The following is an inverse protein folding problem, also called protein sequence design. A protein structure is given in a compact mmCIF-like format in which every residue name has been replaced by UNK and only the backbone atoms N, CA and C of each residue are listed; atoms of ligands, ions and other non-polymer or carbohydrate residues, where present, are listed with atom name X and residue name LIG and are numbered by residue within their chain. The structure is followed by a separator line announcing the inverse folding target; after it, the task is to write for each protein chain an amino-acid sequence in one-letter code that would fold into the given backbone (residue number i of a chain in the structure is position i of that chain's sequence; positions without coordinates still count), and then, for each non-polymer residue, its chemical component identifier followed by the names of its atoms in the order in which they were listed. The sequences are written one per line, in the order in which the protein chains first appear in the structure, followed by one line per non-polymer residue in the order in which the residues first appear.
data_IF_192261460669
#
_entry.id   IF_192261460669
#
_cell.length_a   1.000
_cell.length_b   1.000
_cell.length_c   1.000
_cell.angle_alpha   90.00
_cell.angle_beta   90.00
_cell.angle_gamma   90.00
#
_symmetry.space_group_name_H-M   'P 1'
#
loop_
_entity.id
_entity.type
_entity.pdbx_description
1 polymer ?
#
# COMPACT_ATOMS: atom_id res chain seq x y z
N UNK A 1 -0.20 -16.92 1.99
CA UNK A 1 0.08 -15.74 1.50
C UNK A 1 -1.47 -14.77 2.03
N UNK A 2 -0.65 -13.93 2.61
CA UNK A 2 -1.76 -12.97 3.32
C UNK A 2 -2.92 -11.99 2.37
N UNK A 3 -4.07 -12.06 2.80
CA UNK A 3 -4.89 -11.20 1.92
C UNK A 3 -5.39 -9.53 2.41
N UNK A 4 -5.36 -8.72 0.95
CA UNK A 4 -4.87 -7.23 1.58
C UNK A 4 -6.05 -6.88 3.07
N UNK A 5 -7.37 -7.19 3.77
CA UNK A 5 -7.77 -7.84 4.27
C UNK A 5 -7.25 -8.06 5.54
N UNK A 6 -5.69 -8.91 5.61
CA UNK A 6 -5.77 -9.28 6.49
C UNK A 6 -4.40 -7.99 7.24
N UNK A 7 -3.94 -6.67 6.40
CA UNK A 7 -2.80 -5.95 6.71
C UNK A 7 -4.13 -4.78 7.30
N UNK A 8 -3.14 -4.03 8.40
CA UNK A 8 -3.73 -3.07 9.35
C UNK A 8 -3.35 -1.97 8.58
N UNK A 9 -4.52 -1.56 7.83
CA UNK A 9 -3.75 0.36 6.57
C UNK A 9 -3.88 1.28 7.68
N UNK A 10 -4.88 1.22 8.50
CA UNK A 10 -4.61 2.13 9.87
C UNK A 10 -3.65 2.64 10.28
N UNK A 11 -3.45 4.44 10.75
CA UNK A 11 -2.41 4.34 11.77
C UNK A 11 -0.56 4.17 11.17
N UNK A 12 -0.72 3.78 9.67
CA UNK A 12 0.74 3.62 9.01
C UNK A 12 1.17 4.89 8.65
N UNK A 13 2.08 5.36 9.42
CA UNK A 13 3.06 6.44 9.00
C UNK A 13 3.77 5.83 7.55
N UNK A 14 3.54 6.92 6.17
CA UNK A 14 4.57 6.31 4.81
C UNK A 14 5.74 7.23 5.37
N UNK A 15 6.73 5.71 5.13
CA UNK A 15 8.03 7.11 5.38
C UNK A 15 8.95 7.22 4.53
N UNK A 16 8.52 6.24 3.25
CA UNK A 16 8.71 5.93 1.24
C UNK A 16 7.95 5.31 1.00
N UNK A 17 8.17 5.47 -0.44
CA UNK A 17 7.81 4.84 -1.63
C UNK A 17 8.49 4.32 -2.65
N UNK A 18 8.76 3.14 -3.11
CA UNK A 18 10.20 2.31 -3.65
C UNK A 18 9.72 1.52 -5.05
N UNK A 19 10.07 2.17 -6.06
CA UNK A 19 9.33 1.58 -7.52
C UNK A 19 10.18 0.44 -7.24
N UNK A 20 10.32 -0.58 -7.80
CA UNK A 20 11.42 -1.91 -7.81
C UNK A 20 11.15 -2.39 -9.16
N UNK A 21 11.21 -1.78 -10.56
CA UNK A 21 10.86 -2.00 -11.95
C UNK A 21 11.35 -3.85 -12.55
N UNK A 22 12.52 -3.91 -11.63
CA UNK A 22 13.32 -5.58 -11.98
C UNK A 22 12.29 -6.59 -11.58
N UNK A 23 11.28 -6.36 -10.08
CA UNK A 23 10.62 -7.24 -9.76
C UNK A 23 8.97 -6.79 -10.35
N UNK A 24 9.16 -5.98 -10.65
CA UNK A 24 7.59 -5.47 -10.76
C UNK A 24 6.64 -5.39 -9.57
N UNK A 25 7.10 -4.56 -8.49
CA UNK A 25 6.76 -4.01 -7.17
C UNK A 25 7.07 -2.60 -6.89
N UNK A 26 6.22 -2.08 -6.48
CA UNK A 26 6.06 -1.28 -5.48
C UNK A 26 5.77 -1.59 -4.03
N UNK A 27 6.68 -0.76 -3.12
CA UNK A 27 7.04 -0.79 -1.98
C UNK A 27 6.66 0.40 -1.01
N UNK A 28 5.60 0.35 -0.20
CA UNK A 28 5.24 1.36 0.82
C UNK A 28 6.07 1.15 1.99
N UNK A 29 7.44 1.79 2.37
CA UNK A 29 7.39 1.35 3.62
C UNK A 29 6.97 2.11 4.66
N UNK A 30 6.78 1.55 5.54
CA UNK A 30 5.73 2.47 6.66
C UNK A 30 6.13 1.75 8.18
N UNK A 31 5.97 2.78 9.36
CA UNK A 31 5.29 2.29 10.83
C UNK A 31 4.19 1.45 10.64
N UNK A 32 4.44 0.52 11.18
CA UNK A 32 3.39 -0.99 11.19
C UNK A 32 3.04 -1.02 12.50
N UNK A 33 1.80 -0.43 12.68
CA UNK A 33 1.63 -1.33 14.34
C UNK A 33 1.83 -3.09 14.38
N UNK A 34 2.48 -3.27 15.49
CA UNK A 34 3.00 -4.48 15.88
C UNK A 34 1.95 -5.15 17.03
N UNK A 35 1.95 -4.18 17.81
CA UNK A 35 0.93 -3.94 19.45
C UNK A 35 0.18 -2.80 19.79
N UNK A 36 -0.75 -2.53 18.96
CA UNK A 36 -1.36 -1.44 19.04
C UNK A 36 -1.61 -1.22 20.17
N UNK A 37 -2.15 -1.84 21.61
CA UNK A 37 -2.60 -1.74 22.74
C UNK A 37 -1.06 -1.11 23.57
N UNK A 38 0.04 -1.46 23.37
CA UNK A 38 1.72 -1.12 23.78
C UNK A 38 2.08 0.31 22.65
N UNK A 39 1.20 0.62 21.88
CA UNK A 39 1.55 1.66 20.94
C UNK A 39 3.19 1.55 20.29
N UNK A 40 3.31 -0.20 19.84
CA UNK A 40 4.33 -0.74 19.66
C UNK A 40 4.22 -0.86 18.01
N UNK A 41 5.48 0.24 16.93
CA UNK A 41 5.42 0.59 15.95
C UNK A 41 6.75 -0.31 15.30
N UNK A 42 6.64 -1.01 13.89
CA UNK A 42 8.10 -1.62 13.24
C UNK A 42 8.10 -1.28 12.12
N UNK A 43 9.36 -0.74 11.61
CA UNK A 43 9.23 -0.30 9.78
C UNK A 43 9.01 -1.49 9.25
N UNK A 44 8.27 -1.44 8.46
CA UNK A 44 7.66 -2.99 7.00
C UNK A 44 6.99 -2.50 5.98
N UNK A 45 7.41 -3.08 5.17
CA UNK A 45 6.83 -2.69 4.02
C UNK A 45 5.76 -3.73 3.46
N UNK A 46 4.86 -2.46 3.07
CA UNK A 46 3.88 -3.02 2.13
C UNK A 46 4.02 -3.43 0.48
N UNK A 47 3.92 -4.00 0.15
CA UNK A 47 4.56 -4.77 -0.87
C UNK A 47 3.07 -5.09 -1.80
N UNK A 48 3.41 -4.07 -3.05
CA UNK A 48 2.60 -4.40 -4.22
C UNK A 48 2.92 -5.31 -5.30
N UNK A 49 2.80 -6.38 -5.26
CA UNK A 49 3.54 -7.05 -6.53
C UNK A 49 2.45 -6.88 -7.69
N UNK A 50 3.32 -7.47 -9.19
CA UNK A 50 3.03 -6.82 -10.45
C UNK A 50 1.98 -5.62 -10.16
N UNK A 51 3.01 -4.63 -9.89
CA UNK A 51 2.14 -3.25 -9.75
C UNK A 51 2.12 -2.88 -11.55
N UNK A 52 1.16 -2.05 -11.59
CA UNK A 52 0.59 -1.39 -12.91
C UNK A 52 0.96 -0.06 -13.11
N UNK A 53 0.18 0.22 -11.70
CA UNK A 53 -0.56 2.11 -11.91
C UNK A 53 -0.23 2.47 -10.31
N UNK A 54 0.07 3.90 -10.65
CA UNK A 54 -0.10 4.83 -9.24
C UNK A 54 -0.51 5.82 -9.51
N UNK A 55 -1.66 6.46 -8.47
CA UNK A 55 -1.96 7.45 -8.99
C UNK A 55 -2.31 8.32 -7.52
N UNK A 56 -1.37 9.21 -7.12
CA UNK A 56 -1.20 9.92 -6.15
C UNK A 56 -2.09 11.39 -6.09
N UNK A 57 -3.23 11.60 -5.13
CA UNK A 57 -4.15 12.56 -5.12
C UNK A 57 -3.89 13.79 -3.80
N UNK A 58 -2.79 13.86 -3.66
CA UNK A 58 -2.69 14.45 -2.89
C UNK A 58 -2.26 16.22 -2.56
N UNK A 59 -2.39 17.09 -1.55
CA UNK A 59 -2.68 17.87 -1.22
C UNK A 59 -0.70 18.27 -0.51
N UNK A 60 -0.21 19.36 -0.95
CA UNK A 60 0.88 19.15 0.03
C UNK A 60 1.01 18.99 1.82
N UNK A 61 1.66 18.38 2.14
CA UNK A 61 1.63 17.62 3.34
C UNK A 61 3.08 18.24 3.78
N UNK A 62 3.15 18.70 5.20
CA UNK A 62 4.58 18.82 6.11
C UNK A 62 4.50 17.72 6.98
N UNK A 63 5.54 16.86 6.26
CA UNK A 63 6.38 15.80 6.93
C UNK A 63 5.18 14.41 6.28
N UNK A 64 5.65 13.36 7.29
CA UNK A 64 5.42 12.09 6.19
C UNK A 64 3.47 11.75 6.44
N UNK A 65 2.68 11.60 5.45
CA UNK A 65 1.43 11.23 5.72
C UNK A 65 1.15 10.18 6.36
N UNK A 66 0.10 9.48 6.89
CA UNK A 66 -0.62 8.62 7.32
C UNK A 66 -1.70 8.04 6.75
N UNK A 67 -1.36 6.68 6.93
CA UNK A 67 -2.69 5.65 6.02
C UNK A 67 -4.28 5.99 6.82
N UNK A 68 -4.52 6.32 6.25
CA UNK A 68 -6.24 6.41 7.16
C UNK A 68 -6.87 4.79 6.98
N UNK A 69 -6.86 4.32 5.76
CA UNK A 69 -7.37 3.07 5.86
C UNK A 69 -6.98 2.86 4.33
N UNK A 70 -7.78 1.44 3.56
CA UNK A 70 -8.04 1.27 2.72
C UNK A 70 -9.09 0.69 2.15
N UNK A 71 -9.84 2.50 1.52
CA UNK A 71 -11.19 2.46 1.14
C UNK A 71 -12.10 1.38 0.52
N UNK A 72 -11.12 1.13 -0.39
CA UNK A 72 -11.96 -0.14 -1.39
C UNK A 72 -10.81 -0.94 -2.03
N UNK A 73 -11.19 -1.88 -2.30
CA UNK A 73 -10.65 -2.80 -3.67
C UNK A 73 -11.26 -3.06 -4.92
N UNK A 74 -11.36 -3.08 -5.45
CA UNK A 74 -12.09 -2.63 -7.48
C UNK A 74 -10.95 -4.16 -7.94
N UNK A 75 -11.76 -4.99 -8.29
CA UNK A 75 -11.13 -6.08 -9.44
C UNK A 75 -11.29 -5.17 -10.85
N UNK A 76 -10.43 -5.25 -11.66
CA UNK A 76 -10.09 -4.67 -12.89
C UNK A 76 -9.53 -6.10 -13.93
N UNK A 77 -10.35 -6.51 -15.10
CA UNK A 77 -10.08 -7.42 -15.59
C UNK A 77 -9.91 -6.93 -16.75
N UNK A 78 -8.47 -7.44 -17.24
CA UNK A 78 -8.22 -6.66 -18.84
C UNK A 78 -8.17 -7.82 -19.86
N UNK A 79 -8.84 -8.10 -20.76
CA UNK A 79 -8.31 -8.87 -22.05
C UNK A 79 -7.45 -8.92 -22.73
N UNK A 80 -6.75 -7.52 -22.46
CA UNK A 80 -6.12 -7.89 -23.66
C UNK A 80 -4.33 -8.16 -23.26
N UNK A 81 -4.56 -8.34 -21.68
CA UNK A 81 -3.39 -8.54 -20.90
C UNK A 81 -3.79 -10.39 -20.06
N UNK A 82 -4.84 -10.52 -20.47
CA UNK A 82 -5.40 -11.92 -19.91
C UNK A 82 -5.28 -12.46 -18.41
N UNK A 83 -5.01 -11.36 -17.60
CA UNK A 83 -4.86 -11.10 -16.05
C UNK A 83 -5.59 -10.34 -15.59
N UNK A 84 -6.03 -10.86 -14.00
CA UNK A 84 -6.89 -9.87 -13.47
C UNK A 84 -5.67 -8.92 -12.48
N UNK A 85 -6.37 -7.73 -12.07
CA UNK A 85 -5.34 -7.17 -10.84
C UNK A 85 -6.50 -6.62 -10.17
N UNK A 86 -5.91 -5.64 -9.21
CA UNK A 86 -6.83 -5.05 -8.13
C UNK A 86 -6.62 -3.57 -8.31
N UNK A 87 -7.66 -2.80 -7.80
CA UNK A 87 -6.90 -1.19 -7.89
C UNK A 87 -7.10 -0.79 -6.57
N UNK A 88 -6.31 -1.19 -5.73
CA UNK A 88 -6.48 -0.28 -4.11
C UNK A 88 -6.73 1.00 -3.80
N UNK A 89 -7.41 1.39 -3.47
CA UNK A 89 -7.95 2.79 -2.92
C UNK A 89 -7.72 3.00 -1.90
N UNK A 90 -6.60 3.36 -1.38
CA UNK A 90 -5.65 4.18 -0.26
C UNK A 90 -6.16 5.74 0.25
N UNK A 91 -6.43 5.89 1.56
CA UNK A 91 -6.63 7.11 1.53
C UNK A 91 -5.81 7.55 3.26
N UNK A 92 -4.88 8.93 2.42
CA UNK A 92 -4.11 9.47 3.94
C UNK A 92 -4.74 10.28 4.72
N UNK A 93 -4.53 11.16 5.23
CA UNK A 93 -4.58 12.45 5.84
C UNK A 93 -4.00 13.34 4.87
N UNK A 94 -3.14 13.22 3.74
CA UNK A 94 -3.11 14.04 2.72
C UNK A 94 -4.03 14.11 1.61
N UNK A 95 -4.93 13.12 1.21
CA UNK A 95 -5.26 12.75 0.29
C UNK A 95 -5.49 11.55 -0.15
N UNK A 96 -5.43 10.92 -1.49
CA UNK A 96 -6.13 9.49 -1.73
C UNK A 96 -4.59 8.95 -3.41
N UNK A 97 -4.22 7.68 -2.69
CA UNK A 97 -3.63 6.87 -3.48
C UNK A 97 -4.29 5.59 -4.12
N UNK A 98 -4.18 5.68 -5.37
CA UNK A 98 -4.67 4.46 -5.67
C UNK A 98 -3.84 3.83 -6.35
N UNK A 99 -3.25 2.28 -6.29
CA UNK A 99 -2.63 1.88 -6.59
C UNK A 99 -3.21 0.49 -7.59
N UNK A 100 -2.75 0.03 -8.57
CA UNK A 100 -3.22 -1.00 -9.54
C UNK A 100 -1.80 -2.02 -9.64
N UNK A 101 -1.89 -3.32 -8.84
CA UNK A 101 -1.36 -4.30 -8.29
C UNK A 101 -1.94 -5.71 -8.49
N UNK A 102 -1.28 -7.13 -8.89
CA UNK A 102 -2.07 -8.32 -9.17
C UNK A 102 -2.02 -8.77 -7.43
N UNK A 103 -1.46 -8.51 -6.63
CA UNK A 103 -1.14 -8.50 -5.13
C UNK A 103 -0.56 -7.84 -4.34
N UNK A 104 -1.04 -7.91 -3.11
CA UNK A 104 -0.13 -7.38 -2.29
C UNK A 104 -0.16 -8.05 -0.37
N UNK A 105 1.23 -8.21 -0.09
CA UNK A 105 1.35 -8.62 1.20
C UNK A 105 2.90 -7.91 2.09
N UNK A 106 2.90 -8.02 3.16
CA UNK A 106 3.69 -7.57 4.26
C UNK A 106 4.96 -7.92 3.95
N UNK A 107 6.18 -7.57 4.58
CA UNK A 107 7.51 -7.70 4.17
C UNK A 107 8.00 -7.40 5.56
N UNK A 108 8.74 -8.59 6.25
CA UNK A 108 9.10 -7.59 7.76
C UNK A 108 10.32 -6.94 7.49
N UNK A 109 11.35 -6.02 7.45
CA UNK A 109 12.28 -4.97 7.44
C UNK A 109 13.40 -5.43 8.54
N UNK A 110 14.32 -6.15 7.60
CA UNK A 110 15.34 -6.92 9.09
C UNK A 110 16.65 -6.40 9.05
#
# INVERSE_FOLDING_TARGET
MMEHNEIHWHDCELLSMIEVPLQDELILRVMYPVDWENDKYEETDIVFSGFYSLNINEIPFEGNPTLLGLESVERVDSDLLKSSRFKFNLSTNAGIRVIEAKSVHLRERI
#
